data_IF_096553290588
#
_entry.id   IF_096553290588
#
_cell.length_a   1.000
_cell.length_b   1.000
_cell.length_c   1.000
_cell.angle_alpha   90.00
_cell.angle_beta   90.00
_cell.angle_gamma   90.00
#
_symmetry.space_group_name_H-M   'P 1'
#
loop_
_entity.id
_entity.type
_entity.pdbx_description
1 polymer ?
#
# COMPACT_ATOMS: atom_id res chain seq x y z
N UNK A 1 6.39 6.78 -18.36
CA UNK A 1 6.47 5.84 -17.38
C UNK A 1 6.66 6.26 -15.82
N UNK A 2 6.72 6.48 -14.64
CA UNK A 2 7.35 7.06 -13.81
C UNK A 2 7.21 7.11 -12.69
N UNK A 3 8.25 6.89 -11.19
CA UNK A 3 8.24 6.43 -10.74
C UNK A 3 8.10 7.25 -9.23
N UNK A 4 7.83 7.34 -7.92
CA UNK A 4 7.57 7.51 -6.62
C UNK A 4 7.98 6.74 -5.77
N UNK A 5 8.62 7.84 -4.85
CA UNK A 5 9.27 6.98 -3.50
C UNK A 5 8.98 7.99 -2.31
N UNK A 6 9.17 7.42 -1.03
CA UNK A 6 8.37 8.45 -0.37
C UNK A 6 8.34 7.98 1.11
N UNK A 7 9.01 8.20 2.15
CA UNK A 7 8.50 7.55 3.61
C UNK A 7 7.57 8.53 4.16
N UNK A 8 7.05 7.65 5.24
CA UNK A 8 5.77 7.83 5.60
C UNK A 8 5.59 7.30 7.58
N UNK A 9 5.96 8.26 8.42
CA UNK A 9 5.48 7.49 9.72
C UNK A 9 4.19 7.73 10.44
N UNK A 10 4.27 6.37 10.80
CA UNK A 10 2.79 5.66 10.64
C UNK A 10 2.90 5.66 12.39
N UNK A 11 2.49 6.04 13.74
CA UNK A 11 2.47 5.88 15.02
C UNK A 11 2.21 4.57 15.53
N UNK A 12 2.52 3.63 15.14
CA UNK A 12 2.10 1.58 14.99
C UNK A 12 3.48 0.99 15.16
N UNK A 13 3.55 -0.32 15.76
CA UNK A 13 4.52 -1.11 15.87
C UNK A 13 4.74 -1.71 13.96
N UNK A 14 5.78 -2.26 13.53
CA UNK A 14 6.41 -2.25 12.17
C UNK A 14 5.07 -3.66 12.20
N UNK A 15 5.04 -4.57 13.59
CA UNK A 15 3.80 -5.31 13.32
C UNK A 15 2.77 -5.17 12.84
N UNK A 16 2.12 -4.12 13.66
CA UNK A 16 0.85 -3.04 13.92
C UNK A 16 0.16 -2.91 12.01
N UNK A 17 1.88 -2.18 11.79
CA UNK A 17 1.92 -1.93 10.33
C UNK A 17 0.86 -3.08 9.23
N UNK A 18 2.22 -3.80 9.51
CA UNK A 18 1.83 -4.88 8.33
C UNK A 18 0.66 -5.75 8.53
N UNK A 19 0.25 -6.06 9.83
CA UNK A 19 -1.12 -6.57 9.54
C UNK A 19 -2.57 -5.81 9.03
N UNK A 20 -2.28 -4.25 8.92
CA UNK A 20 -2.95 -3.54 8.81
C UNK A 20 -3.17 -3.32 7.25
N UNK A 21 -2.19 -3.80 6.68
CA UNK A 21 -2.08 -3.84 5.33
C UNK A 21 -2.36 -5.40 4.79
N UNK A 22 -2.31 -6.24 5.53
CA UNK A 22 -2.55 -7.64 5.21
C UNK A 22 -3.95 -8.24 5.59
N UNK A 23 -4.51 -7.80 6.50
CA UNK A 23 -6.03 -8.53 6.98
C UNK A 23 -6.63 -7.27 6.42
N UNK A 24 -7.83 -8.25 6.08
CA UNK A 24 -9.15 -7.85 5.39
C UNK A 24 -9.96 -6.79 6.69
N UNK A 25 -9.95 -7.02 7.37
CA UNK A 25 -10.99 -6.52 8.17
C UNK A 25 -10.26 -6.01 9.09
N UNK A 26 -9.09 -5.90 9.13
CA UNK A 26 -8.68 -4.42 9.62
C UNK A 26 -8.16 -3.15 8.47
N UNK A 27 -8.08 -3.83 7.22
CA UNK A 27 -8.13 -3.03 5.93
C UNK A 27 -9.56 -2.08 5.50
N UNK A 28 -10.61 -3.05 6.34
CA UNK A 28 -11.74 -2.26 6.20
C UNK A 28 -11.88 -0.78 7.49
N UNK A 29 -11.41 -1.19 8.42
CA UNK A 29 -11.59 -0.06 9.57
C UNK A 29 -10.85 1.09 8.68
N UNK A 30 -9.81 0.88 8.62
CA UNK A 30 -9.06 2.38 8.40
C UNK A 30 -9.05 2.42 6.93
N UNK A 31 -9.47 2.31 6.21
CA UNK A 31 -10.35 3.02 4.67
C UNK A 31 -11.56 2.97 4.72
N UNK A 32 -12.76 2.27 5.67
CA UNK A 32 -13.87 2.25 5.15
C UNK A 32 -14.77 2.23 4.61
N UNK A 33 -14.25 1.29 3.77
CA UNK A 33 -14.53 0.20 2.61
C UNK A 33 -14.18 -1.21 2.32
N UNK A 34 -15.53 -1.87 1.61
CA UNK A 34 -14.53 -3.22 1.06
C UNK A 34 -13.38 -3.19 0.18
N UNK A 35 -12.83 -4.58 1.71
CA UNK A 35 -11.75 -4.83 1.18
C UNK A 35 -11.41 -6.20 0.50
N UNK A 36 -10.28 -6.90 -0.13
CA UNK A 36 -10.20 -8.05 -0.26
C UNK A 36 -8.56 -8.37 -0.29
N UNK A 37 -8.24 -9.10 0.75
CA UNK A 37 -6.89 -9.44 0.68
C UNK A 37 -6.52 -11.01 1.28
N UNK A 38 -5.36 -11.31 1.03
CA UNK A 38 -4.86 -12.77 1.33
C UNK A 38 -3.34 -12.74 1.49
N UNK A 39 -2.69 -13.42 2.23
CA UNK A 39 -1.32 -13.30 2.71
C UNK A 39 -0.66 -14.16 1.68
N UNK A 40 -1.21 -14.70 0.42
CA UNK A 40 -0.31 -15.61 -0.64
C UNK A 40 0.12 -14.72 -1.75
N UNK A 41 1.10 -15.14 -1.50
CA UNK A 41 1.75 -14.72 -3.14
C UNK A 41 0.78 -14.87 -4.55
N UNK A 42 0.62 -14.38 -5.50
CA UNK A 42 0.03 -14.36 -6.55
C UNK A 42 -1.06 -14.43 -6.13
N UNK A 43 -1.82 -13.98 -5.24
CA UNK A 43 -3.55 -13.68 -4.89
C UNK A 43 -3.66 -12.19 -5.38
N UNK A 44 -4.84 -12.16 -5.81
CA UNK A 44 -5.25 -10.70 -6.11
C UNK A 44 -5.89 -9.88 -4.76
N UNK A 45 -5.91 -8.58 -5.04
CA UNK A 45 -6.35 -7.78 -3.92
C UNK A 45 -7.37 -6.83 -4.35
N UNK A 46 -7.94 -6.12 -3.60
CA UNK A 46 -9.02 -4.96 -3.11
C UNK A 46 -9.28 -4.15 -2.54
N UNK A 47 -9.14 -3.17 -2.93
CA UNK A 47 -9.15 -1.69 -1.69
C UNK A 47 -10.39 -0.97 -2.36
N UNK A 48 -10.61 -0.02 -0.98
CA UNK A 48 -11.56 1.56 -1.41
C UNK A 48 -12.68 0.74 -2.34
N UNK A 49 -12.97 -0.66 -2.33
CA UNK A 49 -13.98 -0.85 -2.63
C UNK A 49 -13.84 -0.97 -4.20
N UNK A 50 -12.80 -1.45 -5.08
CA UNK A 50 -12.35 -1.75 -5.99
C UNK A 50 -11.84 -0.44 -6.81
N UNK A 51 -11.87 0.55 -5.97
CA UNK A 51 -10.44 1.74 -6.30
C UNK A 51 -8.83 1.37 -6.41
N UNK A 52 -8.55 0.21 -6.03
CA UNK A 52 -7.16 0.09 -6.13
C UNK A 52 -7.59 -1.44 -6.42
N UNK A 53 -6.96 -2.44 -7.55
CA UNK A 53 -6.54 -3.39 -7.29
C UNK A 53 -5.59 -4.01 -8.06
N UNK A 54 -5.20 -5.40 -7.83
CA UNK A 54 -3.75 -5.44 -7.93
C UNK A 54 -3.51 -7.32 -7.70
N UNK A 55 -1.86 -7.25 -7.93
CA UNK A 55 -2.23 -9.15 -7.42
C UNK A 55 -0.59 -8.95 -6.18
N UNK A 56 -0.58 -9.44 -4.66
CA UNK A 56 0.08 -9.50 -4.83
C UNK A 56 1.60 -10.47 -4.90
N UNK A 57 2.69 -9.95 -5.24
CA UNK A 57 3.54 -10.52 -5.42
C UNK A 57 4.33 -11.52 -4.32
N UNK A 58 4.97 -10.38 -3.63
CA UNK A 58 5.71 -11.10 -2.11
C UNK A 58 5.10 -10.87 -0.68
N UNK A 59 5.77 -11.65 0.53
CA UNK A 59 5.55 -10.83 2.02
C UNK A 59 6.58 -11.46 2.65
N UNK A 60 7.07 -10.52 3.49
CA UNK A 60 8.04 -10.95 4.29
C UNK A 60 7.67 -10.41 5.70
N UNK A 61 6.88 -11.03 6.43
CA UNK A 61 6.15 -10.58 7.45
C UNK A 61 6.71 -9.63 8.45
N UNK A 62 5.81 -8.97 8.78
CA UNK A 62 6.29 -7.65 9.73
C UNK A 62 7.91 -6.37 8.96
N UNK A 63 7.89 -6.78 7.25
CA UNK A 63 9.21 -6.24 7.04
C UNK A 63 9.45 -5.29 5.91
N UNK A 64 8.00 -6.53 4.72
CA UNK A 64 7.86 -6.25 3.30
C UNK A 64 6.82 -6.73 2.88
N UNK A 65 6.40 -5.49 1.93
CA UNK A 65 5.42 -6.20 0.99
C UNK A 65 5.65 -5.80 -0.33
N UNK A 66 5.40 -6.61 -1.60
CA UNK A 66 5.15 -6.29 -2.73
C UNK A 66 3.80 -6.54 -3.46
N UNK A 67 3.17 -5.72 -4.38
CA UNK A 67 2.42 -5.65 -5.26
C UNK A 67 2.30 -5.01 -6.73
N UNK A 68 2.25 -5.93 -7.11
CA UNK A 68 1.39 -5.33 -8.59
C UNK A 68 0.30 -4.67 -8.73
N UNK A 69 0.22 -3.20 -9.25
CA UNK A 69 -1.25 -2.65 -8.95
C UNK A 69 -1.80 -2.32 -10.39
N UNK A 70 -2.43 -2.50 -10.84
CA UNK A 70 -3.86 -2.67 -12.42
C UNK A 70 -3.71 -1.29 -12.82
N UNK A 71 -3.46 -0.90 -13.47
CA UNK A 71 -4.28 0.55 -14.51
C UNK A 71 -4.45 0.68 -15.34
N UNK A 72 -5.40 -0.72 -15.43
CA UNK A 72 -6.51 -0.84 -16.96
C UNK A 72 -5.05 -1.48 -18.66
N UNK A 73 -5.05 -1.29 -19.30
CA UNK A 73 -3.90 -1.68 -20.56
C UNK A 73 -2.48 -0.99 -20.14
N UNK A 74 -1.45 -1.91 -19.58
CA UNK A 74 -0.24 -1.82 -19.43
C UNK A 74 0.79 -2.70 -20.46
N UNK A 75 1.96 -2.16 -20.51
CA UNK A 75 3.18 -2.52 -21.42
C UNK A 75 4.19 -2.90 -20.44
N UNK A 76 3.90 -2.06 -19.43
CA UNK A 76 5.35 -2.76 -17.78
C UNK A 76 4.15 -2.76 -16.85
N UNK A 77 4.48 -3.66 -15.79
CA UNK A 77 3.62 -4.05 -14.47
C UNK A 77 4.02 -2.69 -13.82
N UNK A 78 3.10 -2.10 -13.04
CA UNK A 78 3.14 -1.25 -12.05
C UNK A 78 3.59 -1.72 -10.57
N UNK A 79 4.66 -1.49 -9.77
CA UNK A 79 5.77 -2.27 -8.53
C UNK A 79 5.01 -1.19 -8.05
N UNK A 80 4.25 -1.46 -6.38
CA UNK A 80 4.31 -1.32 -5.22
C UNK A 80 5.36 -1.75 -4.09
N UNK A 81 6.45 -1.42 -3.55
CA UNK A 81 6.88 -1.90 -2.73
C UNK A 81 7.21 -0.84 -1.53
N UNK A 82 6.65 -1.88 -0.18
CA UNK A 82 6.33 -1.37 1.21
C UNK A 82 7.61 -1.73 1.70
N UNK A 83 8.35 -1.05 2.45
CA UNK A 83 9.15 -1.63 3.30
C UNK A 83 9.01 -0.86 4.54
N UNK A 84 8.95 -1.36 6.01
CA UNK A 84 8.83 -1.29 7.25
C UNK A 84 10.06 -1.15 8.11
N UNK A 85 10.46 -0.30 8.59
CA UNK A 85 11.17 -0.02 9.70
C UNK A 85 10.95 0.95 10.66
N UNK A 86 11.44 -0.13 12.06
CA UNK A 86 11.07 0.66 13.53
C UNK A 86 12.21 1.83 13.51
N UNK A 87 10.99 2.67 14.07
CA UNK A 87 10.93 3.90 14.27
C UNK A 87 10.79 4.77 16.01
N UNK A 88 11.50 5.44 15.93
CA UNK A 88 11.28 6.15 17.59
C UNK A 88 9.60 6.34 17.73
N UNK A 89 9.40 6.68 16.48
CA UNK A 89 7.70 7.49 16.80
C UNK A 89 6.94 6.31 16.09
N UNK A 90 7.30 5.11 16.11
CA UNK A 90 6.42 3.77 15.30
C UNK A 90 7.18 3.21 14.15
N UNK A 91 6.83 3.77 13.33
CA UNK A 91 7.00 2.65 12.15
C UNK A 91 7.52 3.93 10.75
N UNK A 92 8.66 3.84 10.32
CA UNK A 92 9.20 4.81 8.93
C UNK A 92 8.61 3.59 8.00
N UNK A 93 7.93 3.86 7.11
CA UNK A 93 7.40 3.32 5.60
C UNK A 93 7.91 4.18 4.63
N UNK A 94 8.88 2.90 3.88
CA UNK A 94 9.39 3.38 2.39
C UNK A 94 8.48 2.87 1.46
N UNK A 95 8.01 3.84 0.83
CA UNK A 95 6.76 3.89 -0.17
C UNK A 95 8.06 3.43 -1.38
N UNK A 96 8.20 2.49 -2.31
CA UNK A 96 8.28 2.57 -3.65
C UNK A 96 7.18 2.33 -4.89
N UNK A 97 7.02 2.78 -5.80
CA UNK A 97 5.79 2.32 -6.96
C UNK A 97 6.41 3.16 -8.25
N UNK A 98 7.05 1.75 -8.84
CA UNK A 98 7.44 1.89 -10.37
C UNK A 98 6.25 2.20 -11.69
N UNK A 99 6.87 2.52 -12.48
CA UNK A 99 6.16 2.40 -13.87
C UNK A 99 4.44 2.68 -13.58
N UNK A 100 4.50 3.99 -12.88
CA UNK A 100 3.05 4.51 -13.18
C UNK A 100 2.61 5.17 -14.38
N UNK A 101 1.76 5.11 -14.87
CA UNK A 101 1.49 5.73 -16.37
C UNK A 101 1.17 7.05 -15.83
N UNK A 102 1.97 8.04 -17.08
CA UNK A 102 2.32 9.09 -17.14
C UNK A 102 1.07 9.75 -16.72
N UNK A 103 -0.35 9.52 -17.34
CA UNK A 103 -1.23 10.27 -17.01
C UNK A 103 -2.37 9.74 -15.95
N UNK A 104 -1.70 8.50 -15.10
CA UNK A 104 -2.14 7.93 -13.58
C UNK A 104 -1.50 9.23 -12.73
N UNK A 105 -0.35 9.68 -12.92
CA UNK A 105 0.90 9.67 -11.67
C UNK A 105 0.74 11.07 -11.03
N UNK A 106 -0.05 12.26 -11.36
CA UNK A 106 -0.33 12.87 -10.77
C UNK A 106 -1.44 12.60 -9.29
N UNK A 107 -2.36 11.97 -9.77
CA UNK A 107 -3.18 11.17 -9.00
C UNK A 107 -3.06 10.58 -7.85
N UNK A 108 -2.20 9.41 -8.33
CA UNK A 108 -1.71 8.31 -7.81
C UNK A 108 -0.73 8.89 -6.73
N UNK A 109 0.45 9.88 -7.21
CA UNK A 109 1.55 10.20 -6.36
C UNK A 109 0.12 11.05 -4.82
N UNK A 110 -0.48 12.02 -5.26
CA UNK A 110 -1.04 12.93 -4.50
C UNK A 110 -2.33 11.99 -3.53
N UNK A 111 -2.60 10.47 -3.90
CA UNK A 111 -3.39 9.32 -3.36
C UNK A 111 -2.59 8.66 -2.65
N UNK A 112 -1.24 8.98 -2.64
CA UNK A 112 -0.45 8.09 -1.74
C UNK A 112 -0.28 9.32 -0.34
N UNK A 113 0.15 10.34 -0.60
CA UNK A 113 0.10 11.49 0.57
C UNK A 113 -1.21 11.88 1.16
N UNK A 114 -2.49 11.56 0.40
CA UNK A 114 -3.25 12.49 0.95
C UNK A 114 -4.74 11.55 1.71
N UNK A 115 -4.47 10.22 0.51
CA UNK A 115 -5.74 9.26 1.01
C UNK A 115 -5.39 8.05 1.79
N UNK A 116 -4.06 7.12 1.22
CA UNK A 116 -3.68 5.82 1.59
C UNK A 116 -2.92 6.04 3.13
N UNK A 117 -1.84 6.97 3.12
CA UNK A 117 -1.04 7.07 4.20
C UNK A 117 -1.82 8.17 5.12
N UNK A 118 -2.38 9.55 4.45
CA UNK A 118 -3.15 9.15 5.66
C UNK A 118 -4.19 9.14 6.49
N UNK A 119 -5.13 8.21 5.78
CA UNK A 119 -6.08 7.54 6.65
C UNK A 119 -5.11 6.33 7.77
N UNK A 120 -4.55 6.16 7.04
CA UNK A 120 -3.74 4.88 7.97
C UNK A 120 -2.96 5.58 9.21
N UNK A 121 -2.48 7.07 8.83
CA UNK A 121 -2.04 7.67 10.64
C UNK A 121 -2.93 7.94 11.08
N UNK A 122 -4.31 8.66 10.22
CA UNK A 122 -4.68 8.47 11.23
C UNK A 122 -5.85 7.89 12.27
N UNK A 123 -5.69 6.78 11.50
CA UNK A 123 -6.26 4.97 12.34
C UNK A 123 -5.91 4.53 13.19
N UNK A 124 -4.74 5.08 13.45
CA UNK A 124 -3.41 5.30 14.87
C UNK A 124 -2.99 6.33 15.70
N UNK A 125 -3.44 7.17 15.16
CA UNK A 125 -2.99 8.32 16.36
C UNK A 125 -4.07 8.56 17.18
#
# INVERSE_FOLDING_TARGET
MKDYKKYYIIPATTDEVYKALTIPTTMELWTGEPAEMSEVPGSEFSMWDGSIVGKNISFDPGHRIVQQWYFGEQTEASIVTINLHPHKQGTSVELTHTNIPDDDFADISEGWDETYFAALQDFYS
#
